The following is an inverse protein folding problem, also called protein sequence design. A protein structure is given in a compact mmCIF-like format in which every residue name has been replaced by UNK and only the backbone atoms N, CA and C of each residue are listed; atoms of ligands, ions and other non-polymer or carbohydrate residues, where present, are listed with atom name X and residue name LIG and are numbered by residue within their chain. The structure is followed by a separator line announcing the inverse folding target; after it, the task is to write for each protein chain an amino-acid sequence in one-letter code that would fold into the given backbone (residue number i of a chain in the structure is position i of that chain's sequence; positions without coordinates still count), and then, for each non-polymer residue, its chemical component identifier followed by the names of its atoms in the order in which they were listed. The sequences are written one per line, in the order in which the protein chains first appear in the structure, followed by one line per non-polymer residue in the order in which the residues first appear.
data_IF_386808441392
#
_entry.id   IF_386808441392
#
_cell.length_a   1.000
_cell.length_b   1.000
_cell.length_c   1.000
_cell.angle_alpha   90.00
_cell.angle_beta   90.00
_cell.angle_gamma   90.00
#
_symmetry.space_group_name_H-M   'P 1'
#
loop_
_entity.id
_entity.type
_entity.pdbx_description
1 polymer ?
#
# COMPACT_ATOMS: atom_id res chain seq x y z
N UNK A 1 -1.53 9.25 -15.14
CA UNK A 1 -1.52 9.44 -13.39
C UNK A 1 -2.55 8.52 -13.09
N UNK A 2 -2.01 8.16 -12.11
CA UNK A 2 -2.22 6.88 -10.99
C UNK A 2 -2.88 7.91 -9.64
N UNK A 3 -3.87 7.96 -8.82
CA UNK A 3 -4.10 7.91 -7.60
C UNK A 3 -4.74 6.94 -6.46
N UNK A 4 -3.69 6.75 -5.64
CA UNK A 4 -3.52 5.27 -4.46
C UNK A 4 -4.56 6.36 -3.53
N UNK A 5 -5.87 5.75 -2.71
CA UNK A 5 -5.87 6.05 -1.75
C UNK A 5 -6.43 4.65 -0.95
N UNK A 6 -6.43 4.61 0.60
CA UNK A 6 -6.63 3.79 1.64
C UNK A 6 -7.37 4.24 2.76
N UNK A 7 -8.36 3.79 3.18
CA UNK A 7 -8.36 4.18 4.99
C UNK A 7 -8.57 3.19 6.22
N UNK A 8 -8.51 3.51 6.81
CA UNK A 8 -8.17 2.07 8.15
C UNK A 8 -10.21 2.66 8.54
N UNK A 9 -10.52 1.58 8.77
CA UNK A 9 -12.14 1.52 9.34
C UNK A 9 -12.84 0.32 9.37
N UNK A 10 -13.84 -0.18 10.64
CA UNK A 10 -13.63 -1.48 11.48
C UNK A 10 -13.40 -2.91 10.19
N UNK A 11 -13.33 -3.16 9.42
CA UNK A 11 -12.71 -4.29 9.02
C UNK A 11 -11.73 -4.44 8.36
N UNK A 12 -10.68 -3.33 9.03
CA UNK A 12 -8.93 -2.96 8.91
C UNK A 12 -8.58 -4.00 10.02
N UNK A 13 -7.41 -4.72 9.99
CA UNK A 13 -7.08 -5.50 10.85
C UNK A 13 -6.18 -5.44 11.11
N UNK A 14 -5.28 -5.11 12.08
CA UNK A 14 -3.53 -4.90 12.92
C UNK A 14 -2.95 -6.31 12.86
N UNK A 15 -1.90 -6.09 12.91
CA UNK A 15 -1.26 -7.44 13.56
C UNK A 15 0.53 -6.76 13.41
N UNK A 16 1.29 -7.55 13.99
CA UNK A 16 2.36 -7.45 14.58
C UNK A 16 3.36 -8.63 14.21
N UNK A 17 4.30 -8.36 13.59
CA UNK A 17 5.23 -9.48 13.44
C UNK A 17 6.20 -9.66 14.20
N UNK A 18 6.39 -10.91 15.36
CA UNK A 18 6.79 -11.44 16.62
C UNK A 18 8.48 -11.18 16.54
N UNK A 19 8.97 -11.75 14.71
CA UNK A 19 10.18 -11.58 14.73
C UNK A 19 10.86 -10.19 14.48
N UNK A 20 10.10 -9.58 13.91
CA UNK A 20 10.65 -8.22 13.27
C UNK A 20 10.10 -6.80 13.76
N UNK A 21 9.19 -6.78 15.22
CA UNK A 21 8.43 -6.01 15.76
C UNK A 21 7.90 -5.01 14.22
N UNK A 22 7.61 -5.46 13.83
CA UNK A 22 6.93 -4.49 12.52
C UNK A 22 4.97 -4.35 12.48
N UNK A 23 4.78 -3.62 12.90
CA UNK A 23 3.65 -3.63 12.65
C UNK A 23 2.26 -3.50 11.46
N UNK A 24 1.51 -3.69 11.08
CA UNK A 24 0.91 -3.79 9.75
C UNK A 24 -0.41 -3.41 10.16
N UNK A 25 -1.21 -2.53 9.44
CA UNK A 25 -2.39 -2.50 8.95
C UNK A 25 -3.06 -3.03 7.88
N UNK A 26 -4.07 -4.20 7.56
CA UNK A 26 -4.25 -4.43 6.22
C UNK A 26 -5.38 -3.71 6.15
N UNK A 27 -5.46 -3.22 4.54
CA UNK A 27 -6.73 -2.46 4.97
C UNK A 27 -7.09 -2.61 2.99
N UNK A 28 -8.37 -1.98 2.39
CA UNK A 28 -8.57 -1.96 0.87
C UNK A 28 -7.72 -0.98 0.93
N UNK A 29 -6.82 -0.79 -0.18
CA UNK A 29 -6.68 0.21 -1.63
C UNK A 29 -7.37 0.52 -3.02
N UNK A 30 -7.88 1.54 -3.18
CA UNK A 30 -8.37 2.25 -4.34
C UNK A 30 -7.31 2.46 -5.43
N UNK A 31 -7.09 1.56 -6.34
CA UNK A 31 -5.91 2.45 -7.48
C UNK A 31 -6.95 3.16 -8.50
N UNK A 32 -6.98 4.60 -9.02
CA UNK A 32 -7.91 5.26 -9.89
C UNK A 32 -6.57 5.52 -10.68
N UNK A 33 -7.30 5.03 -12.36
CA UNK A 33 -6.46 5.06 -13.02
C UNK A 33 -6.99 6.44 -13.98
N UNK A 34 -6.19 7.58 -13.97
CA UNK A 34 -7.33 9.11 -14.44
C UNK A 34 -7.17 8.95 -15.86
N UNK A 35 -6.31 8.25 -16.60
CA UNK A 35 -6.45 8.05 -17.89
C UNK A 35 -7.79 7.08 -18.92
N UNK A 36 -7.89 6.45 -17.82
CA UNK A 36 -9.32 5.16 -18.43
C UNK A 36 -10.40 5.14 -17.59
N UNK A 37 -10.37 5.88 -16.23
CA UNK A 37 -11.40 6.27 -15.67
C UNK A 37 -11.27 4.32 -15.08
N UNK A 38 -10.33 3.76 -14.98
CA UNK A 38 -10.76 2.74 -14.11
C UNK A 38 -9.94 2.55 -12.80
N UNK A 39 -10.82 1.68 -11.91
CA UNK A 39 -10.72 1.58 -10.45
C UNK A 39 -10.53 0.94 -10.14
N UNK A 40 -9.12 -0.42 -9.73
CA UNK A 40 -8.84 -1.48 -8.90
C UNK A 40 -8.70 -1.33 -7.10
N UNK A 41 -9.13 -2.15 -6.78
CA UNK A 41 -9.54 -2.37 -5.47
C UNK A 41 -8.43 -3.92 -5.11
N UNK A 42 -7.29 -3.18 -4.04
CA UNK A 42 -6.55 -4.56 -3.79
C UNK A 42 -6.36 -4.41 -2.25
N UNK A 43 -6.67 -5.26 -1.54
CA UNK A 43 -6.19 -5.58 0.46
C UNK A 43 -4.78 -5.63 0.53
N UNK A 44 -3.79 -5.11 1.04
CA UNK A 44 -2.79 -5.14 1.34
C UNK A 44 -2.37 -4.50 2.78
N UNK A 45 -1.23 -5.55 3.33
CA UNK A 45 -0.65 -4.95 4.55
C UNK A 45 0.25 -3.60 4.74
N UNK A 46 -0.02 -2.40 4.87
CA UNK A 46 0.39 -1.19 5.12
C UNK A 46 1.46 -1.67 6.45
N UNK A 47 2.71 -1.28 6.47
CA UNK A 47 3.87 -1.67 7.08
C UNK A 47 3.78 0.37 7.99
N UNK A 48 3.17 0.03 9.45
CA UNK A 48 3.40 1.62 9.87
C UNK A 48 4.62 1.75 10.20
N UNK A 49 5.49 0.88 10.58
CA UNK A 49 7.25 1.29 11.07
C UNK A 49 7.70 1.94 9.72
N UNK A 50 7.58 1.56 8.70
CA UNK A 50 8.33 1.85 7.29
C UNK A 50 7.51 2.70 6.48
N UNK A 51 6.62 2.98 6.70
CA UNK A 51 5.01 3.19 5.43
C UNK A 51 5.30 2.72 4.23
N UNK A 52 5.24 1.38 3.87
CA UNK A 52 5.51 0.54 3.15
C UNK A 52 4.16 -0.33 2.58
N UNK A 53 3.65 -0.43 1.58
CA UNK A 53 3.11 -1.15 1.21
C UNK A 53 3.36 -1.71 -0.05
N UNK A 54 3.29 -3.07 -0.93
CA UNK A 54 2.87 -3.84 -1.92
C UNK A 54 1.90 -4.34 -2.39
N UNK A 55 1.45 -3.72 -3.36
CA UNK A 55 0.13 -4.05 -4.14
C UNK A 55 0.73 -4.91 -4.94
N UNK A 56 0.38 -6.25 -4.87
CA UNK A 56 1.37 -7.49 -5.56
C UNK A 56 0.41 -7.45 -7.07
N UNK A 57 -1.06 -6.97 -6.91
CA UNK A 57 -1.72 -7.47 -7.82
C UNK A 57 -1.34 -6.37 -8.89
N UNK A 58 -1.52 -4.64 -8.61
CA UNK A 58 -0.87 -3.88 -9.25
C UNK A 58 0.88 -3.83 -9.58
N UNK A 59 1.18 -4.76 -8.67
CA UNK A 59 2.93 -4.59 -9.52
C UNK A 59 3.82 -3.49 -8.54
N UNK A 60 2.94 -3.13 -7.72
CA UNK A 60 3.07 -1.50 -7.18
C UNK A 60 3.77 -1.47 -5.92
N UNK A 61 4.97 -0.84 -5.64
CA UNK A 61 5.17 0.00 -3.93
C UNK A 61 4.82 0.87 -3.73
N UNK A 62 3.97 1.40 -2.89
CA UNK A 62 3.80 2.68 -1.98
C UNK A 62 4.68 2.90 -0.87
N UNK A 63 5.64 4.26 -0.80
CA UNK A 63 6.29 3.99 0.83
C UNK A 63 5.63 6.01 1.30
N UNK A 64 4.97 6.03 2.05
CA UNK A 64 5.04 7.05 2.66
C UNK A 64 5.41 8.24 3.31
N UNK A 65 6.76 7.28 4.17
CA UNK A 65 8.19 7.79 4.48
C UNK A 65 8.38 7.40 4.27
N UNK A 66 9.28 7.75 2.37
CA UNK A 66 10.03 8.09 1.98
C UNK A 66 10.56 9.21 1.89
N UNK A 67 12.27 9.51 1.87
CA UNK A 67 12.93 10.39 2.25
C UNK A 67 12.53 11.72 1.49
N UNK A 68 12.02 11.79 -0.10
CA UNK A 68 11.36 12.85 -0.78
C UNK A 68 9.66 13.25 -0.71
N UNK A 69 9.60 13.09 0.82
CA UNK A 69 8.33 12.96 0.90
C UNK A 69 7.30 12.36 0.39
N UNK A 70 7.41 10.56 -0.24
CA UNK A 70 6.84 9.52 -0.79
C UNK A 70 7.32 9.20 -1.49
N UNK A 71 6.96 7.94 -2.09
CA UNK A 71 7.64 7.05 -3.27
C UNK A 71 6.35 6.29 -3.80
N UNK A 72 5.94 6.11 -4.69
CA UNK A 72 5.09 5.37 -5.68
C UNK A 72 6.20 4.73 -6.81
N UNK A 73 6.12 3.59 -6.98
CA UNK A 73 7.28 2.84 -7.97
C UNK A 73 6.25 1.38 -8.17
N UNK A 74 6.93 0.82 -9.91
CA UNK A 74 6.89 -1.08 -9.93
C UNK A 74 7.55 -1.28 -8.91
N UNK A 75 7.19 -2.85 -8.18
CA UNK A 75 8.00 -4.10 -8.10
C UNK A 75 8.68 -4.70 -8.86
N UNK A 76 10.15 -4.50 -8.88
CA UNK A 76 11.00 -5.37 -9.65
C UNK A 76 10.98 -6.58 -9.26
N UNK A 77 10.72 -7.90 -10.42
CA UNK A 77 10.72 -8.75 -10.22
C UNK A 77 11.85 -9.63 -10.70
N UNK A 78 13.24 -9.67 -9.74
CA UNK A 78 14.25 -10.17 -10.51
C UNK A 78 13.99 -11.35 -11.52
#
# INVERSE_FOLDING_TARGET
MITVKAFENSKSVRSESPNTGNRFITMMFEAFYKKTGAKVLEIASFNVNTGKVYLQKLGMVISTKAPNGGYFGQIKTR
#
